data_IF_805607302411
#
_entry.id   IF_805607302411
#
_cell.length_a   1.000
_cell.length_b   1.000
_cell.length_c   1.000
_cell.angle_alpha   90.00
_cell.angle_beta   90.00
_cell.angle_gamma   90.00
#
_symmetry.space_group_name_H-M   'P 1'
#
loop_
_entity.id
_entity.type
_entity.pdbx_description
1 polymer ?
#
# COMPACT_ATOMS: atom_id res chain seq x y z
N UNK A 1 7.32 -21.76 -10.67
CA UNK A 1 8.46 -21.64 -11.86
C UNK A 1 9.36 -21.35 -10.81
N UNK A 2 10.38 -20.13 -10.08
CA UNK A 2 11.33 -19.94 -9.21
C UNK A 2 11.21 -21.17 -8.21
N UNK A 3 10.50 -21.24 -7.57
CA UNK A 3 10.54 -22.64 -6.33
C UNK A 3 10.90 -23.70 -6.69
N UNK A 4 9.99 -23.83 -8.25
CA UNK A 4 10.47 -25.62 -8.60
C UNK A 4 12.02 -25.53 -8.62
N UNK A 5 12.54 -24.96 -9.77
CA UNK A 5 14.38 -24.60 -10.01
C UNK A 5 14.90 -24.34 -9.00
N UNK A 6 14.39 -23.90 -7.98
CA UNK A 6 15.29 -24.11 -6.32
C UNK A 6 15.28 -25.25 -5.73
N UNK A 7 14.32 -25.86 -5.58
CA UNK A 7 13.65 -27.14 -5.02
C UNK A 7 14.82 -28.20 -6.18
N UNK A 8 14.61 -28.28 -7.41
CA UNK A 8 15.64 -28.80 -8.47
C UNK A 8 16.93 -28.78 -8.07
N UNK A 9 17.26 -27.18 -7.88
CA UNK A 9 18.98 -27.09 -7.69
C UNK A 9 19.57 -27.18 -6.13
N UNK A 10 18.21 -27.35 -5.19
CA UNK A 10 18.66 -27.56 -3.59
C UNK A 10 18.92 -29.91 -3.58
N UNK A 11 18.19 -29.81 -4.46
CA UNK A 11 18.19 -31.64 -4.58
C UNK A 11 19.37 -32.22 -5.98
N UNK A 12 19.73 -30.98 -6.14
CA UNK A 12 20.82 -31.43 -7.18
C UNK A 12 22.56 -31.04 -6.45
N UNK A 13 22.29 -30.50 -5.61
CA UNK A 13 23.53 -30.02 -4.06
C UNK A 13 23.89 -28.62 -4.15
N UNK A 14 22.99 -28.17 -5.08
CA UNK A 14 23.40 -26.51 -4.44
C UNK A 14 22.73 -25.91 -3.32
N UNK A 15 23.62 -25.38 -2.21
CA UNK A 15 23.34 -24.68 -1.38
C UNK A 15 23.19 -23.17 -1.34
N UNK A 16 23.82 -22.43 -1.38
CA UNK A 16 23.70 -21.04 -1.81
C UNK A 16 23.89 -20.61 -3.66
N UNK A 17 23.35 -19.35 -3.85
CA UNK A 17 23.01 -18.83 -4.65
C UNK A 17 23.17 -16.94 -4.54
N UNK A 18 24.76 -16.71 -5.15
CA UNK A 18 24.92 -15.18 -5.23
C UNK A 18 23.90 -14.96 -6.09
N UNK A 19 23.16 -14.29 -6.42
CA UNK A 19 21.60 -13.09 -6.48
C UNK A 19 22.77 -11.81 -7.04
N UNK A 20 22.54 -11.41 -8.53
CA UNK A 20 23.55 -9.94 -9.07
C UNK A 20 22.50 -9.41 -9.64
N UNK A 21 21.30 -8.96 -9.42
CA UNK A 21 20.52 -8.31 -10.25
C UNK A 21 20.15 -7.23 -8.97
N UNK A 22 21.12 -5.73 -9.88
CA UNK A 22 20.85 -4.84 -9.07
C UNK A 22 19.42 -4.05 -8.74
N UNK A 23 19.30 -3.15 -8.58
CA UNK A 23 18.05 -2.11 -8.47
C UNK A 23 16.95 -1.72 -10.04
N UNK A 24 18.30 -1.43 -10.81
CA UNK A 24 17.36 -1.79 -12.11
C UNK A 24 17.39 -2.40 -13.11
N UNK A 25 17.56 -3.94 -12.43
CA UNK A 25 17.11 -5.29 -13.02
C UNK A 25 15.94 -6.23 -12.42
N UNK A 26 15.61 -5.19 -11.53
CA UNK A 26 14.33 -6.07 -10.40
C UNK A 26 14.99 -6.67 -9.30
N UNK A 27 15.82 -6.35 -8.52
CA UNK A 27 16.22 -7.22 -7.66
C UNK A 27 14.81 -7.00 -6.72
N UNK A 28 14.48 -7.94 -6.22
CA UNK A 28 13.49 -8.30 -4.95
C UNK A 28 13.89 -9.38 -3.65
N UNK A 29 14.58 -8.80 -3.17
CA UNK A 29 15.10 -9.50 -1.69
C UNK A 29 14.20 -9.90 -0.47
N UNK A 30 12.99 -9.73 -1.03
CA UNK A 30 11.55 -10.46 -0.21
C UNK A 30 11.45 -11.74 -1.19
N UNK A 31 11.45 -11.80 -2.16
CA UNK A 31 11.28 -12.79 -3.18
C UNK A 31 12.46 -13.74 -2.77
N UNK A 32 13.97 -13.53 -2.52
CA UNK A 32 14.76 -14.25 -2.57
C UNK A 32 14.79 -14.49 -1.21
N UNK A 33 13.85 -14.09 0.02
CA UNK A 33 14.41 -14.32 1.24
C UNK A 33 12.91 -15.85 1.34
N UNK A 34 11.58 -15.43 0.93
CA UNK A 34 10.76 -16.52 0.75
C UNK A 34 11.03 -17.39 0.03
N UNK A 35 11.53 -17.58 -1.61
CA UNK A 35 12.65 -19.07 -1.87
C UNK A 35 13.47 -19.12 -1.20
N UNK A 36 14.05 -18.76 -0.29
CA UNK A 36 15.11 -19.18 0.41
C UNK A 36 14.59 -20.22 1.94
N UNK A 37 13.59 -19.19 2.63
CA UNK A 37 12.76 -20.22 3.77
C UNK A 37 11.91 -21.32 3.21
N UNK A 38 11.46 -21.26 2.24
CA UNK A 38 10.52 -22.52 1.17
C UNK A 38 11.66 -23.47 0.94
N UNK A 39 12.91 -23.22 0.24
CA UNK A 39 13.49 -24.70 -0.56
C UNK A 39 15.24 -24.77 0.37
N UNK A 40 15.50 -23.85 1.45
CA UNK A 40 16.82 -23.99 1.97
C UNK A 40 17.92 -23.48 1.46
N UNK A 41 17.71 -23.08 0.08
CA UNK A 41 18.27 -22.48 -0.58
C UNK A 41 18.95 -21.20 0.03
N UNK A 42 19.97 -21.29 0.34
CA UNK A 42 20.86 -19.84 0.60
C UNK A 42 20.77 -18.56 -0.18
N UNK A 43 20.58 -17.35 -0.28
CA UNK A 43 20.72 -16.49 -0.81
C UNK A 43 22.07 -15.37 -0.55
N UNK A 44 22.74 -14.72 -1.20
CA UNK A 44 23.37 -13.44 -1.20
C UNK A 44 22.97 -12.55 -2.13
N UNK A 45 22.70 -11.62 -1.69
CA UNK A 45 21.76 -10.55 -2.82
C UNK A 45 22.95 -9.42 -2.76
N UNK A 46 22.49 -8.69 -3.91
CA UNK A 46 23.85 -7.63 -4.38
C UNK A 46 23.00 -6.35 -4.36
N UNK A 47 23.83 -5.21 -3.72
CA UNK A 47 23.79 -3.95 -3.75
C UNK A 47 24.36 -3.09 -5.29
N UNK A 48 23.36 -2.30 -5.73
CA UNK A 48 24.29 -1.69 -6.82
C UNK A 48 22.93 -1.12 -7.99
N UNK A 49 23.93 -0.23 -9.36
CA UNK A 49 23.23 0.11 -9.83
C UNK A 49 24.06 -0.96 -12.04
N UNK A 50 23.57 -1.01 -13.04
CA UNK A 50 24.19 -1.43 -14.05
C UNK A 50 23.73 -1.04 -15.51
N UNK A 51 22.57 -0.86 -15.87
CA UNK A 51 21.86 -0.69 -17.07
C UNK A 51 21.33 0.90 -16.96
N UNK A 52 20.39 0.90 -16.15
CA UNK A 52 19.57 1.91 -16.16
C UNK A 52 19.46 2.79 -14.90
N UNK A 53 20.54 3.87 -15.14
CA UNK A 53 20.91 4.41 -13.99
C UNK A 53 19.60 5.45 -13.57
N UNK A 54 18.84 5.14 -11.86
CA UNK A 54 17.84 5.49 -11.52
C UNK A 54 17.63 7.52 -11.92
N UNK A 55 17.03 8.09 -12.10
CA UNK A 55 16.76 9.70 -11.85
C UNK A 55 17.55 10.18 -10.48
N UNK A 56 17.07 9.41 -9.55
CA UNK A 56 17.29 9.67 -8.33
C UNK A 56 18.74 10.03 -8.54
N UNK A 57 19.38 9.44 -9.00
CA UNK A 57 21.06 9.80 -9.33
C UNK A 57 21.89 11.19 -9.59
N UNK A 58 20.41 11.35 -10.64
CA UNK A 58 21.35 12.55 -11.81
C UNK A 58 21.49 13.73 -11.01
N UNK A 59 22.55 14.14 -11.17
CA UNK A 59 23.70 15.14 -10.63
C UNK A 59 24.00 15.00 -9.19
N UNK A 60 23.55 13.98 -8.88
CA UNK A 60 23.90 13.62 -7.46
C UNK A 60 25.84 13.45 -7.46
N UNK A 61 26.20 13.92 -6.50
CA UNK A 61 27.79 12.98 -6.46
C UNK A 61 28.18 11.74 -5.90
N UNK A 62 29.11 11.12 -6.37
CA UNK A 62 29.47 9.83 -6.08
C UNK A 62 29.29 8.97 -5.10
N UNK A 63 29.34 9.87 -3.48
CA UNK A 63 29.72 9.94 -2.59
C UNK A 63 28.05 9.52 -1.69
N UNK A 64 27.65 10.18 -2.50
CA UNK A 64 25.50 9.86 -1.90
C UNK A 64 25.38 8.65 -2.49
N UNK A 65 25.77 8.27 -3.43
CA UNK A 65 25.11 6.96 -4.35
C UNK A 65 26.04 5.69 -3.67
N UNK A 66 27.46 5.87 -3.21
CA UNK A 66 28.20 5.03 -2.33
C UNK A 66 27.81 5.19 -0.28
N UNK A 67 27.29 6.02 -0.25
CA UNK A 67 26.69 6.03 0.98
C UNK A 67 25.48 5.08 0.88
N UNK A 68 24.93 4.86 0.20
CA UNK A 68 23.28 4.35 -0.01
C UNK A 68 23.94 3.08 -0.30
N UNK A 69 24.52 2.77 -0.91
CA UNK A 69 25.46 0.96 -1.44
C UNK A 69 25.62 0.57 0.29
N UNK A 70 26.45 1.42 1.09
CA UNK A 70 27.12 0.95 2.41
C UNK A 70 25.84 0.96 3.29
N UNK A 71 24.78 1.91 3.10
CA UNK A 71 23.96 1.84 3.98
C UNK A 71 23.34 0.36 3.71
N UNK A 72 22.48 -0.16 2.62
CA UNK A 72 22.36 -1.30 2.34
C UNK A 72 22.86 -2.83 2.67
N UNK A 73 24.54 -2.52 2.63
CA UNK A 73 25.21 -3.74 3.01
C UNK A 73 24.97 -3.46 4.78
N UNK A 74 24.88 -2.47 5.70
CA UNK A 74 24.89 -2.54 7.34
C UNK A 74 23.59 -2.21 7.75
N UNK A 75 22.71 -2.05 6.93
CA UNK A 75 21.62 -1.69 7.93
C UNK A 75 20.44 -2.40 6.58
N UNK A 76 20.52 -3.23 5.99
CA UNK A 76 19.63 -3.61 4.73
C UNK A 76 19.12 -3.32 3.68
N UNK A 77 18.30 -3.76 2.86
CA UNK A 77 17.90 -3.79 1.40
C UNK A 77 16.42 -3.60 1.36
N UNK A 78 15.89 -2.47 1.74
CA UNK A 78 14.30 -2.17 1.75
C UNK A 78 14.12 -0.50 1.80
N UNK A 79 13.61 -0.30 0.44
CA UNK A 79 13.27 1.48 0.06
C UNK A 79 11.93 1.61 1.08
N UNK A 80 10.98 0.40 0.39
CA UNK A 80 9.79 0.96 1.30
C UNK A 80 9.80 1.03 2.52
N UNK A 81 10.69 0.29 3.41
CA UNK A 81 10.65 0.49 5.52
C UNK A 81 11.53 1.53 5.48
N UNK A 82 12.40 1.97 4.40
CA UNK A 82 13.33 2.93 5.06
C UNK A 82 11.89 4.27 4.87
N UNK A 83 11.15 4.10 3.79
CA UNK A 83 10.49 5.22 3.37
C UNK A 83 9.54 5.19 4.50
N UNK A 84 9.38 4.14 4.39
CA UNK A 84 7.91 4.10 6.27
C UNK A 84 8.79 5.16 7.47
N UNK A 85 9.40 4.43 7.60
CA UNK A 85 10.58 5.17 8.81
C UNK A 85 11.42 6.60 8.72
N UNK A 86 11.23 6.76 7.90
CA UNK A 86 11.27 8.77 7.22
C UNK A 86 9.67 9.10 7.65
N UNK A 87 8.64 8.71 7.33
CA UNK A 87 7.79 8.92 7.43
C UNK A 87 7.54 9.55 8.85
N UNK A 88 7.66 8.16 9.61
CA UNK A 88 7.32 8.07 10.95
C UNK A 88 8.30 9.50 12.00
N UNK A 89 9.53 9.35 11.46
CA UNK A 89 9.99 10.56 11.87
C UNK A 89 9.79 11.58 11.56
N UNK A 90 9.59 11.95 10.58
CA UNK A 90 8.87 13.31 9.94
C UNK A 90 7.61 13.45 10.80
N UNK A 91 6.35 12.41 11.04
CA UNK A 91 5.10 12.68 11.62
C UNK A 91 5.64 13.24 13.06
N UNK A 92 6.52 12.25 13.55
CA UNK A 92 7.38 12.95 15.30
C UNK A 92 7.76 13.90 15.55
N UNK A 93 8.18 14.50 14.09
CA UNK A 93 8.35 16.15 14.38
C UNK A 93 7.33 17.34 14.14
N UNK A 94 6.29 16.79 13.41
CA UNK A 94 5.37 17.96 12.60
C UNK A 94 3.93 17.44 13.35
N UNK A 95 3.57 16.50 13.99
CA UNK A 95 2.03 16.40 14.12
C UNK A 95 1.51 15.38 13.03
N UNK A 96 2.04 15.96 11.53
CA UNK A 96 1.26 15.29 10.50
C UNK A 96 1.07 14.42 10.30
N UNK A 97 -0.11 13.56 9.79
CA UNK A 97 -1.07 11.72 9.70
C UNK A 97 -0.01 11.61 8.30
N UNK A 98 -0.05 10.32 8.43
CA UNK A 98 0.46 9.26 7.84
C UNK A 98 -0.59 8.32 6.86
N UNK A 99 -0.51 8.57 5.21
CA UNK A 99 -1.05 8.12 4.54
C UNK A 99 -0.08 6.67 3.88
N UNK A 100 -0.67 5.49 3.82
CA UNK A 100 0.23 4.84 3.31
C UNK A 100 -0.43 4.37 1.63
N UNK A 101 0.40 3.54 1.12
CA UNK A 101 0.38 2.54 -0.14
C UNK A 101 -0.20 0.63 -0.18
N UNK A 102 -0.64 0.17 -0.11
CA UNK A 102 -0.55 -1.23 -0.08
C UNK A 102 -1.29 -1.85 -1.12
N UNK A 103 -0.28 -2.94 -1.04
CA UNK A 103 -0.67 -4.09 -1.87
C UNK A 103 -1.36 -4.93 -1.21
N UNK A 104 -3.03 -5.04 -0.82
CA UNK A 104 -3.79 -5.61 0.12
C UNK A 104 -3.18 -6.95 -0.20
N UNK A 105 -3.36 -7.70 -1.29
CA UNK A 105 -3.85 -9.16 -1.15
C UNK A 105 -2.43 -9.94 -0.82
N UNK A 106 -1.65 -9.03 -0.25
CA UNK A 106 -0.67 -9.95 0.55
C UNK A 106 -0.22 -9.44 1.79
N UNK A 107 -1.34 -8.48 2.08
CA UNK A 107 -1.74 -7.87 3.69
C UNK A 107 -0.35 -7.26 4.34
N UNK A 108 0.61 -6.54 3.56
CA UNK A 108 1.40 -5.87 3.91
C UNK A 108 1.07 -4.99 4.86
N UNK A 109 0.01 -4.14 4.74
CA UNK A 109 -0.64 -2.91 5.59
C UNK A 109 -0.66 -3.54 6.79
N UNK A 110 -0.52 -4.28 7.71
CA UNK A 110 0.25 -5.55 8.89
C UNK A 110 1.15 -4.68 9.48
N UNK A 111 1.90 -5.48 8.36
CA UNK A 111 3.78 -4.85 8.36
C UNK A 111 3.89 -3.59 8.52
N UNK A 112 3.21 -2.63 7.73
CA UNK A 112 4.01 -0.86 7.57
C UNK A 112 3.12 -0.69 8.95
N UNK A 113 2.11 -0.85 9.76
CA UNK A 113 1.91 -0.72 10.47
C UNK A 113 3.11 -0.95 12.08
N UNK A 114 3.54 -2.29 11.68
CA UNK A 114 4.57 -2.55 12.59
C UNK A 114 5.85 -1.92 12.53
N UNK A 115 5.86 -1.37 11.24
CA UNK A 115 7.41 -0.77 11.23
C UNK A 115 7.09 0.85 11.94
N UNK A 116 6.02 1.33 11.26
CA UNK A 116 5.62 2.50 12.16
C UNK A 116 5.25 2.75 13.24
N UNK A 117 4.94 1.59 14.46
CA UNK A 117 4.92 1.47 15.60
C UNK A 117 6.02 1.34 16.33
N UNK A 118 6.95 0.51 15.64
CA UNK A 118 8.82 0.60 16.13
C UNK A 118 9.13 1.90 16.06
N UNK A 119 9.40 2.77 15.24
CA UNK A 119 9.56 4.09 15.03
C UNK A 119 8.81 4.48 16.21
N UNK A 120 7.80 4.56 17.02
CA UNK A 120 6.95 4.98 17.70
C UNK A 120 5.85 5.94 17.63
N UNK A 121 5.31 5.69 16.39
CA UNK A 121 3.96 6.25 15.61
C UNK A 121 2.81 5.31 16.62
N UNK A 122 1.78 6.21 16.77
CA UNK A 122 0.67 5.52 17.41
C UNK A 122 0.11 5.41 15.92
N UNK A 123 -1.02 4.05 16.12
CA UNK A 123 -1.66 3.66 15.52
C UNK A 123 -2.92 4.47 14.43
N UNK A 124 -3.66 5.37 15.22
CA UNK A 124 -4.95 6.03 14.90
C UNK A 124 -3.94 7.59 13.78
N UNK A 125 -2.44 7.90 14.22
CA UNK A 125 -2.28 8.84 13.06
C UNK A 125 -1.98 7.75 11.29
N UNK A 126 -1.99 6.57 11.31
CA UNK A 126 -2.01 5.66 10.34
C UNK A 126 -3.12 5.71 9.56
N UNK A 127 -3.26 5.99 8.32
CA UNK A 127 -4.34 5.48 7.29
C UNK A 127 -3.43 4.27 6.36
N UNK A 128 -4.39 3.20 6.62
CA UNK A 128 -3.90 2.18 5.33
C UNK A 128 -4.87 2.35 4.18
N UNK A 129 -4.03 2.57 3.20
CA UNK A 129 -4.68 2.45 1.84
C UNK A 129 -5.32 1.28 0.88
N UNK A 130 -5.86 1.45 0.23
CA UNK A 130 -6.14 0.59 -0.76
C UNK A 130 -6.28 -1.04 -0.30
N UNK A 131 -7.23 -0.91 1.10
CA UNK A 131 -7.48 -2.11 1.67
C UNK A 131 -8.14 -3.03 0.82
N UNK A 132 -9.20 -1.98 0.30
CA UNK A 132 -10.64 -3.06 -0.64
C UNK A 132 -10.19 -3.16 -1.93
N UNK A 133 -9.01 -3.25 -2.17
CA UNK A 133 -8.07 -4.08 -3.38
C UNK A 133 -8.10 -5.56 -2.99
N UNK A 134 -8.40 -6.15 -1.81
CA UNK A 134 -9.10 -7.58 -1.40
C UNK A 134 -10.20 -7.52 -0.69
N UNK A 135 -11.22 -8.94 -0.78
CA UNK A 135 -11.91 -9.10 -0.06
C UNK A 135 -11.66 -9.99 0.93
N UNK A 136 -10.99 -9.67 1.99
CA UNK A 136 -10.77 -10.56 2.64
C UNK A 136 -10.73 -9.58 4.30
N UNK A 137 -12.08 -10.15 4.45
CA UNK A 137 -12.68 -9.68 5.80
C UNK A 137 -11.87 -10.03 7.09
N UNK A 138 -11.13 -10.86 7.31
CA UNK A 138 -9.89 -11.36 8.16
C UNK A 138 -8.99 -10.45 8.50
N UNK A 139 -8.55 -9.78 7.41
CA UNK A 139 -7.32 -8.74 7.12
C UNK A 139 -8.15 -6.90 7.36
N UNK A 140 -9.38 -7.39 6.77
CA UNK A 140 -9.69 -5.90 7.61
C UNK A 140 -10.20 -5.40 8.73
N UNK A 141 -10.26 -6.96 9.61
CA UNK A 141 -10.56 -6.97 11.06
C UNK A 141 -9.59 -6.77 11.89
N UNK A 142 -8.36 -7.28 11.44
CA UNK A 142 -6.50 -6.94 11.64
C UNK A 142 -6.69 -5.91 11.75
N UNK A 143 -6.61 -4.61 10.80
CA UNK A 143 -6.11 -3.73 10.50
C UNK A 143 -7.19 -2.70 11.66
N UNK A 144 -8.39 -2.87 11.74
CA UNK A 144 -9.34 -2.03 12.42
C UNK A 144 -8.84 -2.53 14.11
N UNK A 145 -8.38 -3.64 14.29
CA UNK A 145 -7.85 -4.36 15.60
C UNK A 145 -6.71 -3.16 16.54
N UNK A 146 -6.00 -3.12 14.73
CA UNK A 146 -4.40 -2.44 15.03
C UNK A 146 -4.73 -1.02 15.55
N UNK A 147 -5.79 -0.53 15.13
CA UNK A 147 -6.77 1.04 15.95
C UNK A 147 -5.91 2.07 14.51
N UNK A 148 -5.76 1.86 13.24
CA UNK A 148 -5.74 2.82 12.50
C UNK A 148 -6.91 2.94 11.46
N UNK A 149 -6.73 3.73 10.63
CA UNK A 149 -7.68 4.11 9.96
C UNK A 149 -7.79 3.40 8.51
N UNK A 150 -9.19 3.44 7.89
CA UNK A 150 -9.27 2.27 6.55
C UNK A 150 -9.32 3.18 5.64
N UNK A 151 -8.31 2.70 5.06
CA UNK A 151 -8.58 3.41 3.27
C UNK A 151 -9.36 2.75 2.69
N UNK A 152 -10.88 2.78 2.42
CA UNK A 152 -11.54 2.24 1.32
C UNK A 152 -11.55 3.48 0.23
N UNK A 153 -10.34 3.52 -0.94
CA UNK A 153 -9.99 4.46 -1.45
C UNK A 153 -10.21 4.20 -2.91
N UNK A 154 -10.36 2.62 -3.29
CA UNK A 154 -10.68 2.13 -4.76
C UNK A 154 -11.78 1.83 -4.93
N UNK A 155 -12.77 2.83 -5.30
CA UNK A 155 -14.04 2.35 -5.82
C UNK A 155 -14.86 2.43 -7.03
N UNK A 156 -13.95 3.09 -8.14
CA UNK A 156 -13.92 3.23 -9.19
C UNK A 156 -13.85 1.91 -10.31
N UNK A 157 -14.36 1.54 -11.07
CA UNK A 157 -13.96 0.28 -12.18
C UNK A 157 -13.26 0.63 -13.08
N UNK A 158 -12.32 1.40 -13.29
CA UNK A 158 -11.38 2.01 -14.14
C UNK A 158 -9.91 1.58 -13.85
N UNK A 159 -9.04 1.15 -14.23
CA UNK A 159 -7.33 0.96 -14.38
C UNK A 159 -7.36 -0.33 -13.61
N UNK A 160 -8.32 -0.99 -12.97
CA UNK A 160 -8.05 -1.86 -11.84
C UNK A 160 -9.00 -3.42 -12.40
N UNK A 161 -8.36 -4.07 -13.66
CA UNK A 161 -8.65 -5.28 -14.29
C UNK A 161 -8.98 -6.38 -13.81
N UNK A 162 -8.34 -6.36 -12.44
CA UNK A 162 -8.44 -7.80 -12.17
C UNK A 162 -8.54 -7.84 -10.14
N UNK A 163 -9.40 -6.60 -10.02
CA UNK A 163 -10.41 -6.48 -9.24
C UNK A 163 -11.50 -7.14 -9.28
N UNK A 164 -12.41 -7.89 -8.61
CA UNK A 164 -13.97 -7.48 -8.71
C UNK A 164 -14.56 -6.55 -9.04
N UNK A 165 -15.56 -6.37 -9.61
CA UNK A 165 -16.74 -5.46 -10.01
C UNK A 165 -17.71 -4.71 -8.89
N UNK A 166 -17.07 -2.89 -9.45
CA UNK A 166 -17.34 -1.98 -8.09
C UNK A 166 -19.02 -2.51 -8.02
N UNK A 167 -19.88 -3.14 -7.96
CA UNK A 167 -21.35 -3.23 -7.32
C UNK A 167 -20.82 -4.53 -6.57
N UNK A 168 -19.95 -5.79 -6.89
CA UNK A 168 -19.43 -6.89 -5.60
C UNK A 168 -18.77 -6.48 -4.44
N UNK A 169 -17.62 -5.20 -4.45
CA UNK A 169 -16.79 -4.01 -4.23
C UNK A 169 -17.84 -3.82 -2.89
N UNK A 170 -18.97 -2.76 -3.32
CA UNK A 170 -19.74 -1.65 -2.44
C UNK A 170 -20.43 -2.78 -1.95
N UNK A 171 -21.19 -3.97 -2.38
CA UNK A 171 -21.75 -4.90 -1.47
C UNK A 171 -21.64 -5.11 -0.42
N UNK A 172 -19.77 -6.17 -0.79
CA UNK A 172 -19.14 -6.29 0.50
C UNK A 172 -18.28 -5.01 1.16
N UNK A 173 -18.19 -3.59 1.08
CA UNK A 173 -18.39 -2.90 1.66
C UNK A 173 -19.57 -2.61 2.75
N UNK A 174 -20.60 -2.70 2.34
CA UNK A 174 -21.79 -2.67 3.31
C UNK A 174 -21.55 -3.87 4.28
N UNK A 175 -21.52 -5.00 3.70
CA UNK A 175 -21.22 -6.17 4.67
C UNK A 175 -20.11 -5.97 6.04
N UNK A 176 -18.97 -5.14 5.22
CA UNK A 176 -17.81 -4.42 6.84
C UNK A 176 -18.63 -3.33 7.66
N UNK A 177 -19.66 -2.18 6.93
CA UNK A 177 -20.22 -1.70 7.73
C UNK A 177 -21.02 -2.14 8.41
N UNK A 178 -21.95 -3.21 8.25
CA UNK A 178 -22.88 -4.21 9.34
C UNK A 178 -22.27 -4.61 10.10
N UNK A 179 -20.46 -5.07 10.32
CA UNK A 179 -19.83 -5.80 11.01
C UNK A 179 -19.09 -4.54 12.30
N UNK A 180 -19.64 -3.00 11.87
CA UNK A 180 -19.09 -2.20 12.86
C UNK A 180 -17.83 -1.34 12.15
N UNK A 181 -17.11 -1.56 10.97
CA UNK A 181 -16.03 -1.11 10.48
C UNK A 181 -16.03 0.57 10.18
N UNK A 182 -17.60 1.09 10.11
CA UNK A 182 -17.39 2.36 10.12
C UNK A 182 -16.99 3.67 11.01
N UNK A 183 -16.57 2.88 11.65
CA UNK A 183 -15.99 4.08 13.24
C UNK A 183 -14.29 4.13 12.61
N UNK A 184 -13.68 3.19 11.81
CA UNK A 184 -12.14 3.50 11.21
C UNK A 184 -12.33 3.56 9.66
N UNK A 185 -13.24 3.77 8.86
CA UNK A 185 -13.38 4.21 7.65
C UNK A 185 -13.89 4.59 7.19
N UNK A 186 -13.40 5.32 6.09
CA UNK A 186 -12.66 6.18 4.90
C UNK A 186 -12.83 6.36 3.51
N UNK A 187 -14.13 6.89 3.01
CA UNK A 187 -14.22 6.61 1.47
C UNK A 187 -13.68 7.12 0.37
N UNK A 188 -12.70 6.97 0.08
CA UNK A 188 -12.62 7.64 -1.55
C UNK A 188 -12.22 6.97 -2.91
N UNK A 189 -12.04 7.69 -4.16
CA UNK A 189 -11.98 6.96 -5.50
C UNK A 189 -10.81 6.61 -6.03
N UNK A 190 -9.95 7.48 -5.44
CA UNK A 190 -8.29 7.07 -6.13
C UNK A 190 -8.11 6.58 -7.52
N UNK A 191 -9.12 8.23 -7.83
CA UNK A 191 -8.77 9.03 -8.98
C UNK A 191 -7.99 9.83 -9.21
N UNK A 192 -7.15 10.26 -10.65
CA UNK A 192 -6.46 10.94 -10.97
C UNK A 192 -6.94 11.92 -11.74
N UNK A 193 -7.32 13.00 -12.02
CA UNK A 193 -7.24 14.05 -12.96
C UNK A 193 -5.83 14.69 -13.45
N UNK A 194 -5.37 14.83 -14.17
CA UNK A 194 -3.36 15.11 -14.34
C UNK A 194 -3.95 16.51 -14.41
N UNK A 195 -3.32 17.22 -13.41
CA UNK A 195 -3.26 18.49 -12.56
C UNK A 195 -1.79 18.20 -13.41
N UNK A 196 -1.69 18.16 -14.73
CA UNK A 196 -0.13 18.52 -15.38
C UNK A 196 -0.84 19.61 -16.77
N UNK A 197 -0.18 20.28 -17.33
CA UNK A 197 -0.47 21.39 -18.17
C UNK A 197 0.00 20.50 -19.68
N UNK A 198 0.49 19.69 -19.19
CA UNK A 198 1.34 18.32 -20.77
C UNK A 198 0.57 17.20 -20.03
N UNK A 199 -0.01 17.02 -21.18
CA UNK A 199 -0.48 15.33 -21.24
C UNK A 199 -0.17 14.57 -21.06
N UNK A 200 -0.03 13.90 -20.42
CA UNK A 200 0.77 12.69 -20.08
C UNK A 200 -0.33 11.21 -20.84
N UNK A 201 0.68 10.83 -21.64
CA UNK A 201 0.23 9.65 -22.27
C UNK A 201 0.20 8.36 -21.29
N UNK A 202 -1.08 7.58 -21.59
CA UNK A 202 -1.27 6.49 -20.41
C UNK A 202 -2.46 6.59 -19.54
N UNK A 203 -2.62 8.22 -19.17
CA UNK A 203 -3.50 7.98 -17.56
C UNK A 203 -4.78 8.38 -18.10
N UNK A 204 -6.10 7.80 -17.40
CA UNK A 204 -7.26 7.86 -17.11
C UNK A 204 -8.09 8.98 -17.89
N UNK A 205 -8.60 8.81 -19.17
CA UNK A 205 -9.68 9.97 -19.70
C UNK A 205 -10.76 10.13 -19.17
N UNK A 206 -11.12 11.72 -19.40
CA UNK A 206 -13.04 11.53 -19.05
C UNK A 206 -13.74 10.45 -19.74
N UNK A 207 -13.47 9.98 -21.05
CA UNK A 207 -14.18 9.21 -21.83
C UNK A 207 -14.25 7.71 -21.02
N UNK A 208 -13.33 7.52 -20.49
CA UNK A 208 -13.27 6.44 -19.56
C UNK A 208 -13.83 6.41 -17.97
N UNK A 209 -13.85 7.78 -17.41
CA UNK A 209 -14.95 8.10 -15.99
C UNK A 209 -14.81 9.47 -16.24
N UNK A 210 -16.93 8.94 -16.96
CA UNK A 210 -17.07 10.35 -17.20
C UNK A 210 -17.61 11.36 -16.06
N UNK A 211 -17.72 10.70 -14.93
CA UNK A 211 -17.83 10.88 -13.71
C UNK A 211 -16.45 11.89 -12.72
N UNK A 212 -15.55 11.22 -13.08
CA UNK A 212 -14.43 11.44 -12.32
C UNK A 212 -14.70 11.54 -10.63
N UNK A 213 -14.05 12.78 -10.27
CA UNK A 213 -14.40 13.08 -8.58
C UNK A 213 -16.19 12.99 -8.49
N UNK A 214 -16.66 12.55 -9.13
CA UNK A 214 -18.13 12.63 -8.65
C UNK A 214 -18.56 11.10 -8.77
N UNK A 215 -17.67 9.72 -9.27
CA UNK A 215 -18.27 8.35 -9.36
C UNK A 215 -18.58 8.37 -7.71
N UNK A 216 -18.33 8.78 -7.00
CA UNK A 216 -18.75 8.20 -5.25
C UNK A 216 -20.70 8.68 -5.17
N UNK A 217 -20.61 9.67 -5.69
CA UNK A 217 -22.13 10.49 -5.39
C UNK A 217 -22.55 10.35 -6.26
N UNK A 218 -22.44 9.83 -7.13
CA UNK A 218 -23.45 9.49 -8.65
C UNK A 218 -23.56 7.74 -8.09
N UNK A 219 -22.42 6.96 -7.71
CA UNK A 219 -22.73 5.78 -8.17
C UNK A 219 -22.52 4.65 -6.46
N UNK A 220 -21.62 4.66 -5.71
CA UNK A 220 -21.32 4.32 -4.68
C UNK A 220 -22.04 4.28 -3.83
N UNK A 221 -22.05 5.54 -3.31
CA UNK A 221 -23.12 6.21 -2.13
C UNK A 221 -24.31 5.79 -2.27
N UNK A 222 -25.11 6.26 -3.41
CA UNK A 222 -26.26 6.13 -3.82
C UNK A 222 -26.75 4.51 -3.61
N UNK A 223 -25.68 3.33 -4.25
CA UNK A 223 -26.39 2.09 -3.75
C UNK A 223 -26.44 1.55 -2.56
N UNK A 224 -24.52 2.03 -1.62
CA UNK A 224 -24.60 2.10 -0.49
C UNK A 224 -26.14 2.59 0.23
N UNK A 225 -26.81 3.85 0.08
CA UNK A 225 -28.05 3.98 0.40
C UNK A 225 -29.29 3.45 0.01
N UNK A 226 -29.17 2.92 -0.88
CA UNK A 226 -30.22 1.82 -1.28
C UNK A 226 -30.37 -0.04 -0.72
N UNK A 227 -28.91 0.07 -0.34
CA UNK A 227 -28.63 -1.36 0.66
C UNK A 227 -29.26 -1.19 1.83
N UNK A 228 -29.61 0.04 2.21
CA UNK A 228 -29.69 -0.17 3.55
C UNK A 228 -28.67 0.93 4.45
N UNK A 229 -27.61 1.64 4.39
CA UNK A 229 -26.79 1.86 4.96
C UNK A 229 -27.28 3.22 4.79
N UNK A 230 -27.72 3.67 6.30
CA UNK A 230 -28.44 5.37 7.12
C UNK A 230 -26.54 6.35 6.43
N UNK A 231 -27.74 7.40 5.72
CA UNK A 231 -26.83 8.90 5.73
C UNK A 231 -25.96 9.23 6.43
N UNK A 232 -26.02 9.41 7.99
CA UNK A 232 -25.33 9.17 9.62
C UNK A 232 -24.30 8.36 9.18
N UNK A 233 -23.98 6.89 8.69
CA UNK A 233 -22.87 5.98 8.58
C UNK A 233 -21.59 6.47 7.25
N UNK A 234 -23.01 7.31 5.91
CA UNK A 234 -21.87 7.74 5.12
C UNK A 234 -21.57 9.42 5.15
N UNK A 235 -21.85 9.93 6.01
CA UNK A 235 -21.38 11.29 6.72
C UNK A 235 -20.44 11.07 7.76
N UNK A 236 -20.06 10.40 8.50
CA UNK A 236 -19.45 9.42 9.25
C UNK A 236 -17.91 9.23 8.46
N UNK A 237 -18.57 8.19 7.43
CA UNK A 237 -16.81 8.22 6.59
C UNK A 237 -16.69 8.78 5.53
N UNK A 238 -17.25 9.88 5.12
CA UNK A 238 -17.25 11.10 4.41
C UNK A 238 -16.51 11.85 4.73
N UNK A 239 -16.80 12.58 5.92
CA UNK A 239 -16.78 14.05 6.98
C UNK A 239 -16.64 14.03 8.24
N UNK A 240 -16.99 13.18 9.28
CA UNK A 240 -16.15 13.10 10.43
C UNK A 240 -15.14 12.58 10.54
N UNK A 241 -14.72 11.12 9.71
CA UNK A 241 -13.81 10.19 10.75
C UNK A 241 -12.71 10.78 9.36
N UNK A 242 -12.74 11.72 7.85
CA UNK A 242 -11.32 12.63 7.98
C UNK A 242 -10.92 13.50 8.47
N UNK A 243 -11.91 14.50 9.58
CA UNK A 243 -11.78 15.21 9.87
C UNK A 243 -11.15 14.70 11.32
N UNK A 244 -11.71 13.40 12.15
CA UNK A 244 -10.98 13.24 13.30
C UNK A 244 -9.52 12.94 12.79
N UNK A 245 -9.14 12.10 11.90
CA UNK A 245 -7.57 11.79 11.39
C UNK A 245 -6.41 13.21 11.49
N UNK A 246 -6.93 14.21 11.11
CA UNK A 246 -6.18 15.18 10.56
C UNK A 246 -5.97 16.05 12.19
N UNK A 247 -7.25 15.79 13.12
CA UNK A 247 -7.21 15.96 14.31
C UNK A 247 -6.40 15.21 15.12
N UNK A 248 -6.05 14.06 14.98
CA UNK A 248 -5.38 12.89 15.66
C UNK A 248 -6.31 12.77 16.51
N UNK A 249 -7.53 11.74 16.41
CA UNK A 249 -8.52 11.58 17.48
C UNK A 249 -8.27 10.43 17.22
N UNK A 250 -8.63 9.16 17.72
CA UNK A 250 -8.54 7.72 17.92
C UNK A 250 -9.79 7.45 16.80
N UNK A 251 -9.86 6.36 16.03
CA UNK A 251 -11.31 5.48 15.32
C UNK A 251 -11.82 5.45 16.63
N UNK A 252 -13.23 5.34 17.29
CA UNK A 252 -14.21 5.64 18.39
C UNK A 252 -15.21 4.68 17.54
N UNK A 253 -15.81 3.91 18.12
CA UNK A 253 -17.13 4.04 17.99
C UNK A 253 -18.46 5.33 18.18
#
# INVERSE_FOLDING_TARGET
MALESFNEAKSGGVDTVVEVSPMDLGRDVLLMKEVSERTGVQFICCTGCWLDIPRSFWGRDKDFIADLWVREIEEGIEQEELMLRVSARTHLRTGVPITTHTPAESRIGVEQVRILKEEGVEAHHVYVGHINNTLDPDYHRELARLGVWLGWDINNPFGHPNLPPWQQRTDYLKERLDEGLASGLMLSHDWNIVLSRIGSPGMPSRDQNPDGYLWLSRAVIPRLMESGVPETVIDRMMVDNPRRYFEGVRPSD
#
